data_IF_181638841280
#
_entry.id   IF_181638841280
#
_cell.length_a   1.000
_cell.length_b   1.000
_cell.length_c   1.000
_cell.angle_alpha   90.00
_cell.angle_beta   90.00
_cell.angle_gamma   90.00
#
_symmetry.space_group_name_H-M   'P 1'
#
loop_
_entity.id
_entity.type
_entity.pdbx_description
1 polymer ?
#
# COMPACT_ATOMS: atom_id res chain seq x y z
N UNK A 1 27.22 13.02 10.52
CA UNK A 1 26.91 11.57 10.43
C UNK A 1 25.18 11.81 10.20
N UNK A 2 24.32 10.75 9.01
CA UNK A 2 23.48 11.03 8.53
C UNK A 2 22.66 10.51 9.50
N UNK A 3 21.60 10.26 10.10
CA UNK A 3 20.46 9.81 10.73
C UNK A 3 20.12 8.35 9.10
N UNK A 4 19.65 9.11 8.74
CA UNK A 4 18.65 7.92 7.71
C UNK A 4 19.75 8.46 6.18
N UNK A 5 20.84 7.08 5.98
CA UNK A 5 21.90 6.68 4.61
C UNK A 5 20.98 6.37 3.43
N UNK A 6 19.79 7.28 3.30
CA UNK A 6 19.02 6.53 2.00
C UNK A 6 19.99 6.22 0.67
N UNK A 7 20.96 7.37 0.67
CA UNK A 7 21.97 7.24 -0.55
C UNK A 7 22.51 5.58 -0.56
N UNK A 8 23.12 5.26 0.44
CA UNK A 8 23.95 3.99 0.36
C UNK A 8 22.67 3.00 0.81
N UNK A 9 21.22 3.02 0.55
CA UNK A 9 20.50 2.24 0.48
C UNK A 9 20.18 2.33 -0.98
N UNK A 10 19.64 3.30 -1.40
CA UNK A 10 19.43 3.26 -2.94
C UNK A 10 20.65 2.85 -3.84
N UNK A 11 22.34 3.11 -3.66
CA UNK A 11 23.16 2.42 -4.23
C UNK A 11 23.07 0.77 -4.47
N UNK A 12 23.01 0.46 -3.17
CA UNK A 12 22.49 -1.33 -3.45
C UNK A 12 21.27 -1.71 -4.40
N UNK A 13 20.15 -1.21 -4.21
CA UNK A 13 19.01 -1.79 -5.22
C UNK A 13 18.96 -0.97 -6.51
N UNK A 14 19.98 0.10 -6.87
CA UNK A 14 19.96 1.25 -7.73
C UNK A 14 19.96 0.26 -9.41
N UNK A 15 20.90 -0.54 -9.82
CA UNK A 15 20.96 -0.81 -10.62
C UNK A 15 19.64 -2.27 -11.01
N UNK A 16 18.88 -2.97 -10.07
CA UNK A 16 17.68 -3.72 -10.65
C UNK A 16 16.16 -2.52 -10.38
N UNK A 17 16.50 -1.66 -9.47
CA UNK A 17 15.59 -0.65 -10.01
C UNK A 17 14.98 -0.23 -11.38
N UNK A 18 16.78 0.28 -11.58
CA UNK A 18 16.64 1.18 -13.39
C UNK A 18 15.75 -0.30 -14.10
N UNK A 19 16.32 -1.55 -14.12
CA UNK A 19 16.05 -2.18 -15.20
C UNK A 19 14.29 -2.06 -14.81
N UNK A 20 13.88 -2.34 -13.73
CA UNK A 20 12.38 -2.53 -13.90
C UNK A 20 11.66 -1.77 -14.38
N UNK A 21 12.03 -0.23 -13.79
CA UNK A 21 11.50 0.86 -14.54
C UNK A 21 11.42 0.92 -15.93
N UNK A 22 12.97 0.62 -16.32
CA UNK A 22 12.88 0.58 -17.85
C UNK A 22 11.43 -0.41 -18.54
N UNK A 23 11.76 -1.54 -17.84
CA UNK A 23 10.56 -2.79 -18.03
C UNK A 23 9.28 -2.45 -18.26
N UNK A 24 8.73 -1.26 -17.62
CA UNK A 24 7.57 -1.02 -17.28
C UNK A 24 7.21 0.09 -18.31
N UNK A 25 8.50 1.02 -18.93
CA UNK A 25 8.60 2.00 -20.20
C UNK A 25 8.16 1.37 -21.09
N UNK A 26 9.08 -0.08 -21.42
CA UNK A 26 9.22 -0.48 -22.53
C UNK A 26 7.88 -1.65 -22.89
N UNK A 27 6.68 -1.86 -21.83
CA UNK A 27 5.41 -2.42 -22.19
C UNK A 27 4.42 -1.76 -22.04
N UNK A 28 4.43 -0.46 -21.41
CA UNK A 28 3.48 0.56 -21.43
C UNK A 28 2.25 0.34 -20.22
N UNK A 29 2.46 -0.90 -19.71
CA UNK A 29 1.34 -1.45 -18.78
C UNK A 29 1.35 -0.78 -17.67
N UNK A 30 1.19 0.78 -17.63
CA UNK A 30 1.47 1.58 -16.44
C UNK A 30 -0.23 1.09 -14.80
N UNK A 31 -1.08 0.76 -15.57
CA UNK A 31 -2.04 0.68 -14.47
C UNK A 31 -2.26 -1.40 -14.29
N UNK A 32 -2.08 -1.45 -13.18
CA UNK A 32 -2.41 -3.07 -12.79
C UNK A 32 -1.68 -3.54 -13.82
N UNK A 33 -0.15 -3.49 -13.89
CA UNK A 33 0.75 -4.09 -14.59
C UNK A 33 1.52 -5.47 -13.93
N UNK A 34 1.97 -6.17 -14.60
CA UNK A 34 2.43 -6.98 -13.92
C UNK A 34 3.25 -7.10 -12.76
N UNK A 35 3.93 -6.14 -12.87
CA UNK A 35 5.07 -5.47 -11.72
C UNK A 35 3.67 -5.61 -9.90
N UNK A 36 2.39 -5.07 -10.17
CA UNK A 36 1.89 -4.90 -9.00
C UNK A 36 1.01 -6.66 -8.77
N UNK A 37 0.98 -7.36 -9.93
CA UNK A 37 0.68 -8.28 -9.07
C UNK A 37 1.82 -9.55 -8.98
N UNK A 38 2.96 -8.87 -9.32
CA UNK A 38 4.12 -9.69 -8.52
C UNK A 38 4.28 -9.40 -6.58
N UNK A 39 4.21 -8.11 -6.93
CA UNK A 39 4.22 -7.07 -5.31
C UNK A 39 3.49 -7.84 -4.50
N UNK A 40 1.96 -8.00 -4.89
CA UNK A 40 1.06 -8.30 -4.26
C UNK A 40 1.07 -9.95 -3.91
N UNK A 41 1.80 -10.58 -4.92
CA UNK A 41 2.36 -12.17 -4.40
C UNK A 41 3.20 -12.48 -3.60
N UNK A 42 4.54 -11.67 -3.64
CA UNK A 42 5.44 -11.40 -2.72
C UNK A 42 5.30 -10.94 -1.36
N UNK A 43 4.16 -10.14 -1.68
CA UNK A 43 3.75 -9.25 -0.12
C UNK A 43 2.72 -10.75 0.77
N UNK A 44 2.01 -11.44 -0.02
CA UNK A 44 1.04 -12.24 0.68
C UNK A 44 2.00 -13.19 1.28
N UNK A 45 2.71 -14.11 0.18
CA UNK A 45 4.33 -15.32 0.50
C UNK A 45 4.27 -14.12 1.64
N UNK A 46 5.28 -13.17 2.19
CA UNK A 46 5.84 -12.57 3.49
C UNK A 46 4.91 -12.16 4.08
N UNK A 47 3.79 -12.29 4.27
CA UNK A 47 2.88 -11.81 5.11
C UNK A 47 2.67 -13.35 6.19
N UNK A 48 2.38 -14.68 4.65
CA UNK A 48 2.11 -15.81 5.50
C UNK A 48 0.48 -15.65 5.08
N UNK A 49 -0.39 -14.77 4.38
CA UNK A 49 -1.53 -14.97 4.11
C UNK A 49 -1.96 -15.01 2.91
N UNK A 50 -2.93 -15.41 2.55
CA UNK A 50 -3.67 -15.93 1.25
C UNK A 50 -3.47 -14.90 0.08
N UNK A 51 -4.13 -13.43 0.47
CA UNK A 51 -3.96 -13.02 -0.54
C UNK A 51 -3.01 -10.89 -0.05
N UNK A 52 -2.81 -10.18 -0.57
CA UNK A 52 -2.30 -8.63 -0.50
C UNK A 52 -3.30 -7.84 -1.94
N UNK A 53 -3.67 -7.26 -1.16
CA UNK A 53 -4.58 -6.38 -2.34
C UNK A 53 -4.06 -4.89 -2.56
N UNK A 54 -2.68 -4.65 -3.59
CA UNK A 54 -2.66 -3.11 -3.40
C UNK A 54 -3.91 -1.86 -3.44
N UNK A 55 -3.41 -1.25 -3.05
CA UNK A 55 -4.32 0.00 -2.83
C UNK A 55 -3.52 1.34 -3.50
N UNK A 56 -4.59 2.57 -3.50
CA UNK A 56 -3.57 3.66 -3.81
C UNK A 56 -2.72 4.81 -2.76
N UNK A 57 -3.14 4.43 -1.42
CA UNK A 57 -2.74 5.09 -0.39
C UNK A 57 -2.67 4.28 1.01
N UNK A 58 -2.32 4.54 2.14
CA UNK A 58 -2.63 3.67 3.72
C UNK A 58 -4.26 4.64 3.75
N UNK A 59 -4.43 5.25 3.16
CA UNK A 59 -5.88 5.99 3.75
C UNK A 59 -7.01 4.94 3.31
N UNK A 60 -7.10 4.43 1.64
CA UNK A 60 -7.65 3.66 1.32
C UNK A 60 -7.61 1.96 1.97
N UNK A 61 -6.54 2.06 2.04
CA UNK A 61 -5.92 0.63 3.05
C UNK A 61 -6.84 0.15 4.33
N UNK A 62 -7.18 1.43 4.92
CA UNK A 62 -8.21 1.68 5.92
C UNK A 62 -9.60 2.04 5.42
N UNK A 63 -9.94 2.52 4.24
CA UNK A 63 -11.17 2.49 3.90
C UNK A 63 -12.19 1.64 3.16
N UNK A 64 -10.78 0.97 2.40
CA UNK A 64 -11.63 -0.41 1.06
C UNK A 64 -12.25 -1.74 2.48
N UNK A 65 -11.76 -2.11 3.44
CA UNK A 65 -11.77 -2.90 4.21
C UNK A 65 -13.48 -2.61 4.74
N UNK A 66 -13.18 -1.88 5.39
CA UNK A 66 -14.68 -0.94 5.94
C UNK A 66 -15.77 -0.93 5.76
N UNK A 67 -15.77 -0.43 3.96
CA UNK A 67 -16.67 -0.67 2.74
C UNK A 67 -16.77 -1.93 2.50
N UNK A 68 -15.79 -2.84 2.41
CA UNK A 68 -15.95 -4.06 1.75
C UNK A 68 -16.81 -4.94 3.05
N UNK A 69 -17.07 -4.66 4.59
CA UNK A 69 -17.75 -4.99 5.57
C UNK A 69 -19.02 -4.64 5.62
N UNK A 70 -19.36 -3.58 4.44
CA UNK A 70 -20.50 -2.91 4.89
C UNK A 70 -20.64 -2.01 5.87
N UNK A 71 -19.53 -1.46 6.79
CA UNK A 71 -20.00 -0.55 7.68
C UNK A 71 -20.29 0.78 7.22
N UNK A 72 -20.87 1.61 7.80
CA UNK A 72 -21.80 2.49 7.61
C UNK A 72 -22.70 2.98 9.07
N UNK A 73 -23.50 3.92 8.69
CA UNK A 73 -24.08 4.50 9.28
C UNK A 73 -24.90 3.67 10.61
N UNK A 74 -25.26 3.73 11.86
CA UNK A 74 -25.05 3.10 12.59
C UNK A 74 -24.24 2.17 13.38
N UNK A 75 -23.29 1.66 12.57
CA UNK A 75 -22.12 1.00 13.30
C UNK A 75 -21.15 1.73 13.98
N UNK A 76 -20.28 0.93 15.35
CA UNK A 76 -19.19 1.70 16.08
C UNK A 76 -17.95 1.35 15.48
N UNK A 77 -16.86 1.76 15.43
CA UNK A 77 -15.93 1.17 14.95
C UNK A 77 -14.98 2.18 16.34
N UNK A 78 -13.90 1.31 16.60
CA UNK A 78 -13.27 1.22 17.70
C UNK A 78 -11.71 1.84 17.43
N UNK A 79 -11.11 2.61 17.18
CA UNK A 79 -9.60 2.98 17.01
C UNK A 79 -8.74 3.76 18.03
N UNK A 80 -7.41 3.93 18.22
CA UNK A 80 -6.65 4.53 18.54
C UNK A 80 -6.88 6.18 18.76
N UNK A 81 -6.97 6.64 19.63
CA UNK A 81 -6.75 8.45 19.55
C UNK A 81 -5.47 9.04 19.57
N UNK A 82 -3.97 7.83 19.07
CA UNK A 82 -3.13 8.68 19.12
C UNK A 82 -2.42 7.65 18.17
N UNK A 83 -2.46 8.46 16.45
CA UNK A 83 -2.50 8.07 14.93
C UNK A 83 -2.50 9.03 14.28
N UNK A 84 -2.57 9.07 13.13
CA UNK A 84 -2.79 9.96 11.93
C UNK A 84 -4.02 9.94 11.68
N UNK A 85 -4.53 11.49 10.98
CA UNK A 85 -6.14 11.36 11.18
C UNK A 85 -6.97 10.35 10.60
N UNK A 86 -6.08 10.11 9.17
CA UNK A 86 -7.10 9.34 8.46
C UNK A 86 -7.64 8.10 8.82
N UNK A 87 -7.07 7.34 10.46
CA UNK A 87 -7.71 6.62 11.21
C UNK A 87 -9.14 6.76 11.63
N UNK A 88 -9.17 7.96 11.94
CA UNK A 88 -10.65 8.90 12.13
C UNK A 88 -11.53 9.12 10.95
N UNK A 89 -11.02 9.41 9.96
CA UNK A 89 -11.58 10.43 9.05
C UNK A 89 -12.29 9.10 7.88
N UNK A 90 -11.76 8.02 8.34
CA UNK A 90 -12.22 6.70 7.21
C UNK A 90 -13.34 5.96 7.52
N UNK A 91 -13.54 6.57 8.76
CA UNK A 91 -15.04 6.22 9.66
C UNK A 91 -15.81 7.64 9.63
N UNK A 92 -15.54 8.15 9.63
CA UNK A 92 -16.39 9.29 9.42
C UNK A 92 -16.76 9.85 7.95
N UNK A 93 -16.14 9.11 6.60
CA UNK A 93 -16.44 8.93 5.39
C UNK A 93 -17.57 7.97 5.49
N UNK A 94 -17.79 6.93 5.89
CA UNK A 94 -18.55 6.25 5.98
C UNK A 94 -19.48 6.56 6.79
N UNK A 95 -20.00 7.58 7.76
CA UNK A 95 -21.30 8.11 8.28
C UNK A 95 -21.19 7.45 9.79
#
# INVERSE_FOLDING_TARGET
MEFLDLKTQQKRIRKPLEKRINNILDHGAYIMGPEVFELEEKLADYCGVKHAISCSSGTDALLIPLMAWGIGPGDAVFTTPFTYVATAEVISILG
#
